data_IF_896179585945
#
_entry.id   IF_896179585945
#
_cell.length_a   1.000
_cell.length_b   1.000
_cell.length_c   1.000
_cell.angle_alpha   90.00
_cell.angle_beta   90.00
_cell.angle_gamma   90.00
#
_symmetry.space_group_name_H-M   'P 1'
#
loop_
_entity.id
_entity.type
_entity.pdbx_description
1 polymer ?
#
# COMPACT_ATOMS: atom_id res chain seq x y z
N UNK A 1 1.77 -89.07 5.96
CA UNK A 1 2.26 -88.36 5.55
C UNK A 1 1.60 -87.06 4.65
N UNK A 2 1.35 -85.98 5.81
CA UNK A 2 0.41 -84.57 5.39
C UNK A 2 1.74 -83.67 6.15
N UNK A 3 2.82 -83.47 5.69
CA UNK A 3 3.34 -81.73 6.22
C UNK A 3 2.28 -80.78 6.07
N UNK A 4 2.27 -79.49 7.32
CA UNK A 4 1.66 -78.61 7.77
C UNK A 4 2.44 -77.54 7.73
N UNK A 5 2.42 -76.54 7.26
CA UNK A 5 3.79 -75.16 7.32
C UNK A 5 2.94 -74.13 7.84
N UNK A 6 3.56 -73.69 8.90
CA UNK A 6 3.12 -72.29 9.58
C UNK A 6 3.89 -71.36 9.48
N UNK A 7 3.02 -70.51 8.25
CA UNK A 7 3.61 -69.39 7.79
C UNK A 7 3.36 -68.25 9.53
N UNK A 8 4.54 -68.18 10.28
CA UNK A 8 5.14 -67.05 11.01
C UNK A 8 4.94 -65.65 10.07
N UNK A 9 3.97 -64.52 10.19
CA UNK A 9 4.11 -63.16 10.25
C UNK A 9 3.90 -61.94 10.88
N UNK A 10 5.52 -61.83 10.87
CA UNK A 10 6.39 -60.78 11.56
C UNK A 10 5.59 -59.06 11.02
N UNK A 11 4.92 -58.53 11.74
CA UNK A 11 4.27 -57.30 11.44
C UNK A 11 5.76 -56.62 11.94
N UNK A 12 5.88 -55.99 10.86
CA UNK A 12 7.12 -54.64 11.39
C UNK A 12 6.87 -53.38 11.16
N UNK A 13 6.26 -52.82 12.83
CA UNK A 13 5.42 -51.75 12.87
C UNK A 13 6.87 -50.44 12.71
N UNK A 14 6.55 -49.62 11.26
CA UNK A 14 7.35 -48.72 11.15
C UNK A 14 6.93 -47.51 12.25
N UNK A 15 7.75 -47.40 13.09
CA UNK A 15 7.68 -45.93 13.57
C UNK A 15 8.22 -44.73 12.72
N UNK A 16 6.63 -43.91 12.19
CA UNK A 16 7.76 -42.76 11.47
C UNK A 16 7.91 -41.71 12.63
N UNK A 17 8.95 -41.00 12.67
CA UNK A 17 9.47 -40.30 13.32
C UNK A 17 9.18 -38.96 12.79
N UNK A 18 8.38 -38.21 13.18
CA UNK A 18 7.73 -36.77 12.50
C UNK A 18 9.12 -35.71 12.34
N UNK A 19 10.14 -35.47 12.21
CA UNK A 19 10.94 -34.64 11.87
C UNK A 19 10.60 -32.94 12.37
N UNK A 20 10.93 -32.39 13.36
CA UNK A 20 10.28 -31.04 12.71
C UNK A 20 10.61 -30.13 12.16
N UNK A 21 9.17 -29.68 11.80
CA UNK A 21 9.20 -28.72 10.73
C UNK A 21 10.01 -27.33 10.59
N UNK A 22 11.41 -27.07 10.33
CA UNK A 22 11.83 -26.07 10.24
C UNK A 22 11.36 -25.31 9.95
N UNK A 23 10.91 -24.13 10.50
CA UNK A 23 10.12 -23.08 9.75
C UNK A 23 11.19 -22.33 8.71
N UNK A 24 11.50 -22.62 7.54
CA UNK A 24 12.33 -21.92 6.79
C UNK A 24 11.99 -20.36 6.36
N UNK A 25 12.51 -19.60 7.09
CA UNK A 25 12.33 -18.10 6.50
C UNK A 25 13.04 -17.96 5.03
N UNK A 26 11.17 -18.10 4.52
CA UNK A 26 11.59 -17.56 2.78
C UNK A 26 11.94 -16.22 2.62
N UNK A 27 13.23 -16.37 2.59
CA UNK A 27 14.17 -15.03 2.30
C UNK A 27 13.23 -14.28 1.08
N UNK A 28 12.79 -13.09 1.51
CA UNK A 28 12.76 -12.34 0.43
C UNK A 28 12.99 -12.11 -0.47
N UNK A 29 12.73 -12.00 -2.08
CA UNK A 29 13.83 -11.75 -3.03
C UNK A 29 14.02 -10.11 -2.95
N UNK A 30 15.01 -10.08 -2.96
CA UNK A 30 15.73 -8.50 -3.26
C UNK A 30 14.53 -7.59 -3.94
N UNK A 31 14.42 -6.45 -3.07
CA UNK A 31 13.26 -5.45 -3.90
C UNK A 31 13.97 -5.26 -5.30
N UNK A 32 13.61 -5.69 -6.51
CA UNK A 32 13.41 -5.11 -7.95
C UNK A 32 12.97 -3.91 -8.38
N UNK A 33 12.28 -3.31 -7.04
CA UNK A 33 11.54 -1.86 -8.06
C UNK A 33 12.32 -0.54 -7.14
N UNK A 34 13.44 -0.38 -6.47
CA UNK A 34 13.84 0.35 -5.98
C UNK A 34 14.97 1.39 -6.87
N UNK A 35 14.92 2.50 -7.00
CA UNK A 35 14.44 3.44 -5.86
C UNK A 35 12.41 3.37 -6.20
N UNK A 36 11.89 3.22 -5.34
CA UNK A 36 10.43 3.22 -5.60
C UNK A 36 10.19 4.72 -6.27
N UNK A 37 9.23 4.74 -6.43
CA UNK A 37 8.06 6.13 -7.09
C UNK A 37 6.91 5.60 -6.61
N UNK A 38 6.13 6.31 -5.75
CA UNK A 38 4.55 5.79 -5.41
C UNK A 38 4.26 7.02 -5.08
N UNK A 39 2.70 7.04 -5.46
CA UNK A 39 1.90 8.14 -5.71
C UNK A 39 0.42 7.85 -4.89
N UNK A 40 0.47 8.74 -3.82
CA UNK A 40 -0.97 8.38 -3.42
C UNK A 40 -2.19 9.09 -4.03
N UNK A 41 -3.50 8.55 -4.28
CA UNK A 41 -4.56 8.72 -5.04
C UNK A 41 -5.91 9.15 -4.14
N UNK A 42 -5.87 10.34 -3.43
CA UNK A 42 -7.00 10.33 -2.77
C UNK A 42 -8.30 11.09 -3.61
N UNK A 43 -7.92 12.11 -4.63
CA UNK A 43 -9.24 12.59 -4.86
C UNK A 43 -9.23 12.15 -6.14
N UNK A 44 -10.57 11.35 -6.41
CA UNK A 44 -10.69 10.65 -7.58
C UNK A 44 -11.64 11.29 -8.48
N UNK A 45 -11.85 12.95 -8.01
CA UNK A 45 -13.08 13.66 -8.96
C UNK A 45 -12.58 15.11 -8.66
N UNK A 46 -13.00 15.59 -9.98
CA UNK A 46 -12.70 17.21 -10.00
C UNK A 46 -13.75 17.92 -9.80
N UNK A 47 -13.88 19.47 -9.49
CA UNK A 47 -14.63 19.94 -8.67
C UNK A 47 -16.25 20.28 -9.20
N UNK A 48 -16.11 19.56 -10.87
CA UNK A 48 -17.17 19.35 -11.60
C UNK A 48 -17.94 17.87 -11.74
N UNK A 49 -17.09 17.17 -10.40
CA UNK A 49 -17.43 15.65 -10.23
C UNK A 49 -17.26 14.62 -11.98
N UNK A 50 -16.16 14.98 -12.80
CA UNK A 50 -15.89 14.67 -13.13
C UNK A 50 -14.46 13.19 -12.63
N UNK A 51 -14.24 11.85 -13.32
CA UNK A 51 -13.39 10.94 -12.51
C UNK A 51 -12.15 12.08 -13.05
N UNK A 52 -10.82 11.83 -11.91
CA UNK A 52 -9.84 11.82 -12.71
C UNK A 52 -8.81 10.80 -13.30
N UNK A 53 -8.37 10.80 -14.04
CA UNK A 53 -7.93 9.58 -14.89
C UNK A 53 -6.10 9.68 -14.06
N UNK A 54 -5.79 8.36 -13.91
CA UNK A 54 -4.72 8.25 -13.31
C UNK A 54 -3.60 7.39 -14.35
N UNK A 55 -4.25 7.16 -16.02
CA UNK A 55 -3.55 6.67 -16.90
C UNK A 55 -2.46 7.10 -17.58
N UNK A 56 -2.59 8.64 -17.62
CA UNK A 56 -1.34 9.46 -17.39
C UNK A 56 0.52 8.66 -17.31
N UNK A 57 -0.08 8.35 -16.05
CA UNK A 57 1.14 7.70 -14.87
C UNK A 57 2.18 6.54 -15.58
N UNK A 58 0.96 6.41 -16.76
CA UNK A 58 1.86 4.69 -17.62
C UNK A 58 1.93 5.70 -18.60
N UNK A 59 1.01 6.17 -19.38
CA UNK A 59 1.05 6.70 -21.01
C UNK A 59 1.53 7.54 -21.47
N UNK A 60 2.39 8.40 -20.66
CA UNK A 60 3.16 9.55 -20.99
C UNK A 60 4.99 8.90 -20.22
N UNK A 61 5.71 9.57 -21.00
CA UNK A 61 7.06 9.02 -21.04
C UNK A 61 7.74 9.48 -20.23
N UNK A 62 8.97 9.00 -19.87
CA UNK A 62 9.48 9.83 -18.35
C UNK A 62 9.05 9.51 -16.79
N UNK A 63 8.59 8.62 -17.16
CA UNK A 63 7.77 8.11 -15.79
C UNK A 63 7.93 6.40 -15.27
N UNK A 64 8.68 6.58 -14.43
CA UNK A 64 8.94 5.22 -13.54
C UNK A 64 8.31 4.89 -12.29
N UNK A 65 6.80 5.25 -12.35
CA UNK A 65 5.95 4.63 -11.76
C UNK A 65 6.36 3.23 -10.82
N UNK A 66 5.92 2.95 -9.75
CA UNK A 66 6.28 1.40 -9.46
C UNK A 66 4.76 1.65 -8.43
N UNK A 67 4.19 1.97 -8.05
CA UNK A 67 3.42 1.55 -6.88
C UNK A 67 2.04 2.65 -7.11
N UNK A 68 1.04 2.64 -6.98
CA UNK A 68 -0.27 3.37 -6.79
C UNK A 68 -0.85 2.99 -5.60
N UNK A 69 -1.06 3.90 -5.03
CA UNK A 69 -2.06 3.86 -3.32
C UNK A 69 -3.31 4.54 -3.37
N UNK A 70 -4.40 3.77 -3.19
CA UNK A 70 -6.06 4.12 -3.36
C UNK A 70 -5.96 4.33 -2.55
N UNK A 71 -6.55 5.77 -1.69
CA UNK A 71 -6.60 6.42 -0.74
C UNK A 71 -8.29 7.62 -0.18
N UNK A 72 -9.02 7.09 0.73
CA UNK A 72 -8.37 6.80 1.84
C UNK A 72 -9.59 6.14 2.37
N UNK A 73 -9.35 4.55 2.80
CA UNK A 73 -10.28 3.69 3.35
C UNK A 73 -10.50 3.83 4.99
N UNK A 74 -12.09 3.94 5.26
CA UNK A 74 -12.18 4.37 7.04
C UNK A 74 -13.18 3.15 7.13
N UNK A 75 -13.04 2.41 8.49
CA UNK A 75 -13.37 1.73 9.39
C UNK A 75 -13.82 2.56 10.60
N UNK A 76 -15.31 2.52 10.44
CA UNK A 76 -15.89 3.44 11.50
C UNK A 76 -17.00 2.26 12.24
N UNK A 77 -16.83 2.60 13.57
CA UNK A 77 -17.75 2.03 14.40
C UNK A 77 -19.53 2.12 14.25
N UNK A 78 -19.87 0.48 14.16
CA UNK A 78 -21.19 0.45 13.39
C UNK A 78 -21.27 0.74 12.06
N UNK A 79 -20.68 1.31 11.30
CA UNK A 79 -20.43 1.17 9.36
C UNK A 79 -19.76 0.51 8.49
N UNK A 80 -19.79 0.58 7.47
CA UNK A 80 -19.47 -0.21 6.77
C UNK A 80 -18.07 0.44 6.35
N UNK A 81 -16.94 -0.21 5.91
CA UNK A 81 -15.49 0.67 5.25
C UNK A 81 -16.22 1.54 3.89
N UNK A 82 -15.49 2.19 3.85
CA UNK A 82 -15.72 3.45 2.50
C UNK A 82 -14.08 3.71 2.22
N UNK A 83 -14.59 4.25 0.88
CA UNK A 83 -13.51 4.63 0.48
C UNK A 83 -14.03 6.45 0.36
N UNK A 84 -13.13 7.25 0.91
CA UNK A 84 -13.58 8.65 1.40
C UNK A 84 -15.04 8.22 2.08
N UNK A 85 -16.15 9.46 1.42
CA UNK A 85 -17.39 9.48 1.28
C UNK A 85 -18.31 7.89 1.18
N UNK A 86 -18.00 7.40 0.10
CA UNK A 86 -18.80 6.12 -0.69
C UNK A 86 -18.14 5.04 -0.41
N UNK A 87 -19.36 3.65 -0.44
CA UNK A 87 -18.88 2.88 -0.12
C UNK A 87 -17.86 2.30 -1.49
N UNK A 88 -16.71 1.33 -1.25
CA UNK A 88 -15.56 1.62 -2.05
C UNK A 88 -16.20 0.53 -3.71
N UNK A 89 -17.18 -0.25 -3.54
CA UNK A 89 -17.74 -0.71 -4.86
C UNK A 89 -18.63 0.23 -5.50
N UNK A 90 -19.37 1.50 -4.97
CA UNK A 90 -19.94 2.66 -5.46
C UNK A 90 -19.60 3.00 -7.05
N UNK A 91 -20.65 3.34 -7.56
CA UNK A 91 -20.58 3.27 -9.02
C UNK A 91 -19.71 4.60 -9.58
N UNK A 92 -19.48 5.69 -8.16
CA UNK A 92 -18.83 6.89 -8.03
C UNK A 92 -17.37 6.40 -8.84
N UNK A 93 -16.78 5.15 -8.29
CA UNK A 93 -15.26 4.88 -8.39
C UNK A 93 -15.10 3.67 -8.94
N UNK A 94 -16.30 3.78 -10.57
CA UNK A 94 -16.69 2.64 -11.56
C UNK A 94 -15.04 3.18 -12.45
N UNK A 95 -14.58 4.29 -12.82
CA UNK A 95 -13.37 4.94 -13.75
C UNK A 95 -12.40 4.27 -12.61
N UNK A 96 -11.55 4.76 -11.27
CA UNK A 96 -10.83 4.52 -10.28
C UNK A 96 -10.53 2.90 -10.89
N UNK A 97 -11.19 2.03 -10.24
CA UNK A 97 -11.05 0.26 -10.18
C UNK A 97 -11.00 -0.11 -11.76
N UNK A 98 -11.75 0.41 -13.07
CA UNK A 98 -11.02 0.38 -14.08
C UNK A 98 -9.69 0.69 -14.99
N UNK A 99 -9.26 1.51 -13.93
CA UNK A 99 -8.51 2.32 -14.40
C UNK A 99 -6.78 1.06 -13.54
N UNK A 100 -7.30 1.00 -12.57
CA UNK A 100 -6.32 0.14 -11.47
C UNK A 100 -6.24 -1.26 -12.65
N UNK A 101 -7.03 -1.70 -12.89
CA UNK A 101 -6.65 -2.83 -13.69
C UNK A 101 -6.05 -2.62 -14.61
N UNK A 102 -5.64 -1.28 -15.83
CA UNK A 102 -4.94 -1.04 -16.65
C UNK A 102 -3.47 -1.09 -16.50
N UNK A 103 -3.49 -0.35 -15.38
CA UNK A 103 -2.27 -0.11 -14.33
C UNK A 103 -1.46 -1.35 -14.05
N UNK A 104 -2.38 -2.45 -13.43
CA UNK A 104 -1.69 -3.55 -13.00
C UNK A 104 -1.39 -4.51 -14.09
N UNK A 105 -1.62 -4.53 -15.47
CA UNK A 105 -1.32 -4.79 -16.63
C UNK A 105 0.01 -4.41 -17.24
N UNK A 106 -0.12 -3.02 -17.16
CA UNK A 106 1.45 -2.56 -17.19
C UNK A 106 2.20 -2.62 -16.17
N UNK A 107 2.16 -3.40 -14.85
CA UNK A 107 3.37 -3.38 -13.90
C UNK A 107 2.76 -2.86 -13.34
N UNK A 108 2.16 -1.37 -12.71
CA UNK A 108 2.37 -0.97 -11.56
C UNK A 108 1.83 -1.69 -10.49
N UNK A 109 2.06 -1.63 -9.26
CA UNK A 109 1.37 -2.15 -7.89
C UNK A 109 0.15 -1.11 -7.50
N UNK A 110 -0.86 -2.14 -6.87
CA UNK A 110 -2.00 -1.51 -6.67
C UNK A 110 -2.13 -2.06 -5.67
N UNK A 111 -2.20 -0.45 -4.22
CA UNK A 111 -2.30 -0.68 -3.05
C UNK A 111 -3.07 0.20 -2.28
N UNK A 112 -4.18 -0.06 -1.41
CA UNK A 112 -4.69 0.40 -0.47
C UNK A 112 -4.06 0.98 0.53
N UNK A 113 -4.90 2.53 1.22
CA UNK A 113 -4.41 2.99 2.08
C UNK A 113 -5.85 3.17 3.11
N UNK A 114 -5.61 3.10 4.37
CA UNK A 114 -5.99 2.81 5.35
C UNK A 114 -6.24 3.43 6.72
N UNK A 115 -7.09 4.39 6.93
CA UNK A 115 -6.70 5.20 8.20
C UNK A 115 -6.71 6.99 7.11
N UNK A 116 -5.61 7.22 7.84
CA UNK A 116 -5.25 8.74 7.31
C UNK A 116 -5.80 9.75 8.63
N UNK A 117 -5.98 11.57 8.41
CA UNK A 117 -5.93 12.49 9.43
C UNK A 117 -7.46 12.07 10.41
N UNK A 118 -8.65 11.56 9.23
CA UNK A 118 -9.68 10.91 9.74
C UNK A 118 -10.13 9.87 10.72
N UNK A 119 -9.68 10.04 12.31
CA UNK A 119 -9.98 9.31 13.00
C UNK A 119 -11.09 8.11 12.54
N UNK A 120 -11.01 7.16 13.76
CA UNK A 120 -11.92 5.91 14.13
C UNK A 120 -11.57 4.40 13.05
N UNK A 121 -10.50 4.14 12.32
CA UNK A 121 -9.98 2.89 11.68
C UNK A 121 -9.40 2.42 13.30
N UNK A 122 -8.55 3.03 13.64
CA UNK A 122 -7.62 2.46 14.73
C UNK A 122 -8.10 2.68 16.12
N UNK A 123 -9.55 2.06 16.89
CA UNK A 123 -9.84 2.99 17.56
C UNK A 123 -10.08 1.31 18.66
N UNK A 124 -10.60 1.68 19.69
CA UNK A 124 -10.40 0.60 20.83
C UNK A 124 -12.05 -0.12 20.36
N UNK A 125 -12.81 0.77 19.32
CA UNK A 125 -13.88 -0.26 19.04
C UNK A 125 -14.00 -0.43 17.36
N UNK A 126 -13.17 -0.60 17.15
CA UNK A 126 -12.88 -0.79 15.83
C UNK A 126 -11.11 -2.14 15.49
N UNK A 127 -11.01 -1.64 14.71
CA UNK A 127 -9.07 -2.29 14.63
C UNK A 127 -8.34 -2.85 15.91
N UNK A 128 -8.26 -1.43 16.90
CA UNK A 128 -7.55 -2.24 18.31
C UNK A 128 -8.69 -2.70 19.37
N UNK A 129 -9.74 -3.22 18.75
CA UNK A 129 -10.64 -3.76 19.97
C UNK A 129 -9.57 -5.12 20.50
N UNK A 130 -9.52 -4.98 22.45
CA UNK A 130 -9.32 -6.43 22.81
C UNK A 130 -10.75 -7.29 22.30
N UNK A 131 -11.68 -7.39 21.97
CA UNK A 131 -12.58 -8.41 21.87
C UNK A 131 -12.08 -8.65 20.67
N UNK A 132 -11.69 -10.05 20.08
CA UNK A 132 -11.47 -11.19 18.99
C UNK A 132 -12.72 -10.59 18.08
N UNK A 133 -14.05 -11.08 18.65
CA UNK A 133 -15.46 -10.82 18.00
C UNK A 133 -15.04 -9.42 17.21
N UNK A 134 -14.85 -8.21 18.02
CA UNK A 134 -15.20 -7.18 17.54
C UNK A 134 -14.01 -6.38 16.32
N UNK A 135 -12.53 -7.08 16.62
CA UNK A 135 -11.41 -7.00 15.61
C UNK A 135 -11.70 -7.81 14.64
N UNK A 136 -12.10 -9.26 14.80
CA UNK A 136 -12.64 -10.08 13.45
C UNK A 136 -13.88 -9.20 12.55
N UNK A 137 -14.91 -8.71 13.35
CA UNK A 137 -15.85 -7.80 12.19
C UNK A 137 -15.11 -6.78 11.75
N UNK A 138 -14.89 -5.69 12.26
CA UNK A 138 -13.80 -5.01 11.04
C UNK A 138 -12.37 -5.36 10.31
N UNK A 139 -11.98 -6.06 10.67
CA UNK A 139 -10.99 -6.87 10.20
C UNK A 139 -11.28 -7.75 8.83
N UNK A 140 -12.48 -8.18 8.67
CA UNK A 140 -13.05 -9.07 8.03
C UNK A 140 -13.46 -7.95 6.70
N UNK A 141 -13.99 -6.41 7.08
CA UNK A 141 -14.45 -5.30 6.05
C UNK A 141 -12.95 -5.42 5.25
N UNK A 142 -11.83 -5.03 5.67
CA UNK A 142 -10.52 -4.71 5.15
C UNK A 142 -10.08 -5.84 4.64
N UNK A 143 -9.98 -7.21 5.05
CA UNK A 143 -10.22 -8.22 4.36
C UNK A 143 -10.29 -8.64 2.73
N UNK A 144 -11.73 -7.98 3.34
CA UNK A 144 -13.12 -8.05 1.93
C UNK A 144 -12.88 -7.49 0.65
N UNK A 145 -12.43 -6.15 1.23
CA UNK A 145 -11.62 -5.25 0.69
C UNK A 145 -10.60 -5.29 -0.09
N UNK A 146 -9.51 -6.06 0.11
CA UNK A 146 -8.33 -6.18 -0.25
C UNK A 146 -9.16 -7.36 -1.45
N UNK A 147 -9.57 -8.63 -1.22
CA UNK A 147 -9.73 -9.77 -2.46
C UNK A 147 -10.36 -9.09 -3.21
N UNK A 148 -11.72 -7.86 -3.46
CA UNK A 148 -12.68 -7.59 -3.76
C UNK A 148 -12.26 -6.85 -5.15
N UNK A 149 -11.28 -6.16 -4.65
CA UNK A 149 -10.78 -4.79 -5.46
C UNK A 149 -8.95 -5.41 -6.03
N UNK A 150 -8.68 -6.83 -5.48
CA UNK A 150 -7.23 -7.23 -5.60
C UNK A 150 -5.99 -6.71 -5.58
N UNK A 151 -6.07 -5.78 -4.11
CA UNK A 151 -4.97 -4.93 -3.61
C UNK A 151 -4.20 -5.99 -3.66
N UNK A 152 -2.95 -5.40 -4.06
CA UNK A 152 -1.55 -6.11 -3.72
C UNK A 152 -0.68 -5.55 -2.58
N UNK A 153 -1.49 -5.08 -2.09
CA UNK A 153 -1.23 -4.91 -0.84
C UNK A 153 -1.68 -3.40 0.03
N UNK A 154 -1.16 -3.61 1.58
CA UNK A 154 -2.05 -2.32 2.17
C UNK A 154 -0.96 -1.20 3.02
N UNK A 155 -1.39 -0.24 2.69
CA UNK A 155 -0.28 1.27 3.71
C UNK A 155 -1.51 1.18 5.07
N UNK A 156 -0.82 1.46 6.26
CA UNK A 156 -1.44 1.74 7.25
C UNK A 156 -1.06 3.29 7.97
N UNK A 157 -2.02 4.06 7.48
CA UNK A 157 -1.60 5.21 7.78
C UNK A 157 -2.23 5.72 9.03
N UNK A 158 -1.89 5.63 10.12
CA UNK A 158 -1.99 5.57 11.70
C UNK A 158 -1.69 7.13 12.15
N UNK A 159 -2.47 7.74 12.19
CA UNK A 159 -2.80 9.43 12.71
C UNK A 159 -3.61 9.59 13.77
N UNK A 160 -3.99 8.41 14.69
CA UNK A 160 -4.51 8.54 15.96
C UNK A 160 -4.13 7.50 16.70
N UNK A 161 -4.30 7.22 18.00
CA UNK A 161 -3.66 6.81 18.94
C UNK A 161 -4.15 5.21 18.93
N UNK A 162 -3.43 3.94 18.48
CA UNK A 162 -3.37 2.46 18.54
C UNK A 162 -2.87 2.11 19.32
N UNK A 163 -2.95 0.92 20.10
CA UNK A 163 -1.91 0.56 20.67
C UNK A 163 -0.67 -0.57 19.82
N UNK A 164 0.19 -0.52 20.40
CA UNK A 164 1.53 -1.41 20.10
C UNK A 164 0.67 -3.22 19.63
N UNK A 165 0.10 -3.69 20.77
CA UNK A 165 -0.27 -5.20 20.69
C UNK A 165 -1.16 -4.83 19.48
N UNK A 166 -2.09 -3.68 18.87
CA UNK A 166 -2.91 -3.56 18.14
C UNK A 166 -2.79 -3.88 16.85
N UNK A 167 -1.71 -3.33 16.67
CA UNK A 167 -0.92 -2.57 15.27
C UNK A 167 0.04 -4.08 15.06
N UNK A 168 0.49 -4.73 15.77
CA UNK A 168 1.35 -5.79 15.48
C UNK A 168 0.47 -6.63 15.21
N UNK A 169 -0.70 -6.69 16.29
CA UNK A 169 -1.46 -7.86 15.39
C UNK A 169 -2.28 -7.58 13.68
N UNK A 170 -2.43 -6.45 13.71
CA UNK A 170 -3.16 -5.77 12.50
C UNK A 170 -1.86 -6.76 11.04
N UNK A 171 -0.52 -6.36 11.36
CA UNK A 171 0.53 -6.45 10.94
C UNK A 171 0.44 -8.01 10.70
N UNK A 172 0.63 -8.45 11.71
CA UNK A 172 0.51 -10.36 11.18
C UNK A 172 -0.22 -11.25 10.71
N UNK A 173 -1.59 -10.21 11.24
CA UNK A 173 -3.12 -10.69 10.88
C UNK A 173 -2.90 -10.88 8.58
N UNK A 174 -2.82 -9.60 8.67
CA UNK A 174 -2.15 -8.95 6.92
C UNK A 174 -1.33 -10.44 6.48
N UNK A 175 -0.33 -10.41 7.12
CA UNK A 175 0.87 -11.40 6.27
C UNK A 175 0.22 -12.40 6.84
N UNK A 176 -0.51 -13.57 7.55
CA UNK A 176 -0.87 -14.77 7.90
C UNK A 176 -2.26 -14.82 6.46
N UNK A 177 -3.13 -13.98 6.08
CA UNK A 177 -4.14 -14.08 5.31
C UNK A 177 -3.79 -14.21 3.96
N UNK A 178 -2.75 -13.00 3.61
CA UNK A 178 -2.44 -12.43 2.11
C UNK A 178 -0.89 -13.18 1.70
N UNK A 179 0.45 -13.62 2.86
CA UNK A 179 1.23 -14.45 1.98
C UNK A 179 2.16 -13.15 2.23
N UNK A 180 3.61 -14.16 1.94
CA UNK A 180 5.01 -13.16 2.09
C UNK A 180 4.84 -12.08 0.55
N UNK A 181 3.80 -12.38 -0.40
CA UNK A 181 4.00 -11.30 -1.31
C UNK A 181 3.21 -10.46 -1.29
N UNK A 182 2.48 -10.01 -0.26
CA UNK A 182 1.51 -9.16 -0.11
C UNK A 182 2.21 -8.21 0.51
N UNK A 183 2.30 -6.48 -0.34
CA UNK A 183 2.97 -5.48 0.28
C UNK A 183 2.13 -4.56 1.66
N UNK A 184 2.57 -4.92 2.71
CA UNK A 184 2.57 -4.42 4.02
C UNK A 184 3.47 -2.53 4.23
N UNK A 185 2.68 -1.91 4.05
CA UNK A 185 3.71 -0.49 4.59
C UNK A 185 2.98 0.34 5.45
N UNK A 186 3.70 1.24 5.93
CA UNK A 186 3.08 2.06 7.18
C UNK A 186 3.40 3.58 6.56
N UNK A 187 2.76 4.85 6.39
CA UNK A 187 2.64 5.89 6.75
C UNK A 187 2.98 6.48 7.83
N UNK A 188 4.53 6.86 8.40
CA UNK A 188 4.82 7.15 9.82
C UNK A 188 5.06 8.72 9.32
N UNK A 189 4.89 10.02 10.98
CA UNK A 189 5.92 11.25 10.32
C UNK A 189 7.33 10.89 10.26
N UNK A 190 7.91 11.58 9.87
CA UNK A 190 9.37 11.42 10.30
C UNK A 190 10.08 11.43 11.64
N UNK A 191 9.23 12.18 12.40
CA UNK A 191 9.77 12.38 13.98
C UNK A 191 9.59 10.86 14.50
N UNK A 192 8.60 10.22 14.11
CA UNK A 192 8.04 8.80 14.86
C UNK A 192 8.98 7.54 14.38
N UNK A 193 9.74 7.59 13.51
CA UNK A 193 10.81 7.25 13.15
C UNK A 193 12.55 7.41 13.88
N UNK A 194 12.63 8.74 14.18
CA UNK A 194 13.26 9.41 15.18
C UNK A 194 13.80 9.65 16.70
N UNK A 195 12.59 8.33 17.20
CA UNK A 195 11.65 8.18 18.04
C UNK A 195 11.65 9.32 19.35
N UNK A 196 10.61 10.58 18.39
CA UNK A 196 9.93 11.06 18.84
C UNK A 196 8.86 12.09 18.65
N UNK A 197 8.41 12.84 18.05
CA UNK A 197 6.52 13.17 17.82
C UNK A 197 5.98 12.07 17.17
N UNK A 198 5.07 11.44 17.99
CA UNK A 198 4.22 10.72 17.08
C UNK A 198 3.02 10.96 17.24
N UNK A 199 1.84 10.62 15.90
CA UNK A 199 0.96 10.71 16.13
C UNK A 199 -0.28 9.13 16.09
N UNK A 200 0.67 7.74 15.72
CA UNK A 200 0.17 6.97 16.08
C UNK A 200 -0.33 6.00 17.29
N UNK A 201 0.20 6.80 18.48
CA UNK A 201 0.55 6.04 20.00
C UNK A 201 1.40 5.00 20.10
N UNK A 202 1.86 3.88 19.12
CA UNK A 202 2.64 3.16 19.72
C UNK A 202 4.34 3.44 19.37
N UNK A 203 5.53 2.90 19.34
CA UNK A 203 6.67 3.19 19.05
C UNK A 203 6.95 2.32 17.75
N UNK A 204 7.21 3.22 17.01
CA UNK A 204 7.68 2.56 15.46
C UNK A 204 9.15 1.84 15.40
N UNK A 205 9.85 1.82 16.50
CA UNK A 205 11.36 1.08 16.78
C UNK A 205 10.65 -0.27 17.12
N UNK A 206 10.26 -0.64 18.28
CA UNK A 206 9.59 -1.25 18.76
C UNK A 206 8.57 -2.07 17.91
N UNK A 207 8.00 -1.60 16.75
CA UNK A 207 7.29 -2.35 15.55
C UNK A 207 8.38 -2.96 14.91
N UNK A 208 8.98 -2.31 14.70
CA UNK A 208 10.27 -2.67 13.97
C UNK A 208 11.23 -4.05 14.43
N UNK A 209 11.33 -3.97 15.35
CA UNK A 209 11.82 -5.17 16.01
C UNK A 209 10.87 -6.19 16.21
N UNK A 210 9.46 -5.98 16.18
CA UNK A 210 8.42 -7.18 16.44
C UNK A 210 7.83 -7.62 14.86
N UNK A 211 7.69 -6.54 13.89
CA UNK A 211 6.81 -7.18 12.68
C UNK A 211 7.95 -6.64 11.56
N UNK A 212 9.42 -6.24 11.89
CA UNK A 212 9.54 -5.57 10.39
C UNK A 212 10.02 -6.55 9.80
N UNK A 213 10.04 -7.61 9.82
CA UNK A 213 10.21 -8.43 8.78
C UNK A 213 8.66 -9.10 7.99
N UNK A 214 7.94 -8.63 8.51
CA UNK A 214 6.30 -8.29 8.31
C UNK A 214 5.92 -7.01 7.10
N UNK A 215 7.27 -6.36 7.37
CA UNK A 215 6.82 -4.37 6.91
C UNK A 215 7.56 -4.52 5.70
N UNK A 216 7.30 -4.04 4.65
CA UNK A 216 7.70 -3.80 3.14
C UNK A 216 8.98 -2.53 2.83
N UNK A 217 8.43 -1.58 3.69
CA UNK A 217 8.83 -0.62 4.19
C UNK A 217 8.14 1.10 4.54
N UNK A 218 8.16 2.35 4.69
CA UNK A 218 7.59 3.31 5.18
C UNK A 218 7.50 4.15 4.53
N UNK A 219 6.43 4.43 4.09
CA UNK A 219 5.92 6.10 3.41
C UNK A 219 5.92 7.08 4.69
N UNK A 220 7.21 7.45 5.27
CA UNK A 220 7.77 8.59 5.90
C UNK A 220 7.16 9.73 5.29
N UNK A 221 6.65 10.56 5.96
CA UNK A 221 5.93 11.95 6.17
C UNK A 221 6.99 12.79 6.45
N UNK A 222 7.64 13.74 5.49
CA UNK A 222 8.41 14.67 5.74
C UNK A 222 7.98 16.13 5.54
N UNK A 223 6.78 16.33 6.20
CA UNK A 223 6.05 17.27 5.89
C UNK A 223 5.20 17.68 7.32
N UNK A 224 4.67 18.53 7.38
CA UNK A 224 3.52 18.86 8.38
C UNK A 224 4.10 19.69 9.48
N UNK A 225 5.71 19.93 9.65
CA UNK A 225 6.25 20.13 10.95
C UNK A 225 7.01 19.10 11.49
N UNK A 226 6.55 17.43 10.77
CA UNK A 226 7.44 16.42 11.42
C UNK A 226 8.86 15.63 10.62
N UNK A 227 9.24 16.91 10.31
CA UNK A 227 10.61 16.54 9.57
C UNK A 227 10.09 16.91 7.81
N UNK A 228 11.45 16.94 7.48
CA UNK A 228 12.09 17.88 5.55
C UNK A 228 12.64 16.87 5.28
N UNK A 229 12.93 16.85 3.82
CA UNK A 229 13.92 16.96 2.61
C UNK A 229 14.44 18.04 2.50
N UNK A 230 14.24 19.39 2.75
CA UNK A 230 15.33 20.59 2.35
C UNK A 230 16.40 19.72 2.53
N UNK A 231 17.05 19.23 3.49
CA UNK A 231 18.19 18.46 4.06
C UNK A 231 18.07 17.38 4.32
N UNK A 232 19.22 16.61 4.17
CA UNK A 232 19.32 15.21 4.15
C UNK A 232 19.52 14.62 5.61
N UNK A 233 19.43 15.84 6.53
CA UNK A 233 19.61 15.81 8.29
C UNK A 233 18.47 14.53 8.83
N UNK A 234 17.42 15.00 8.67
CA UNK A 234 15.97 14.16 9.39
C UNK A 234 16.17 12.63 8.73
N UNK A 235 16.28 12.30 7.52
CA UNK A 235 16.16 11.05 6.76
C UNK A 235 17.66 10.55 7.32
N UNK A 236 19.13 11.36 7.85
CA UNK A 236 20.52 10.56 8.12
C UNK A 236 19.29 10.07 10.01
N UNK A 237 18.80 11.42 10.70
CA UNK A 237 18.62 10.53 12.01
C UNK A 237 17.98 9.29 12.16
N UNK A 238 16.95 9.61 11.08
CA UNK A 238 16.20 7.69 11.16
C UNK A 238 16.94 7.07 10.71
N UNK A 239 18.13 6.99 9.66
CA UNK A 239 19.18 5.44 9.54
C UNK A 239 19.71 5.70 11.01
N UNK A 240 19.98 6.48 11.42
CA UNK A 240 20.85 5.94 12.75
C UNK A 240 20.16 5.76 14.21
N UNK A 241 19.02 5.26 14.01
CA UNK A 241 17.92 5.05 14.66
C UNK A 241 18.02 3.19 14.71
N UNK A 242 18.96 2.93 13.55
CA UNK A 242 18.33 1.52 12.91
C UNK A 242 17.81 1.16 11.57
N UNK A 243 16.77 2.39 11.02
CA UNK A 243 16.20 1.79 9.74
C UNK A 243 17.29 1.73 8.62
N UNK A 244 17.43 0.66 8.01
CA UNK A 244 18.23 0.47 6.67
C UNK A 244 17.34 1.81 5.53
N UNK A 245 18.30 2.25 4.86
CA UNK A 245 17.94 3.43 3.90
C UNK A 245 16.87 3.22 2.17
N UNK A 246 17.43 1.72 2.41
CA UNK A 246 16.22 0.62 1.58
C UNK A 246 14.72 1.01 1.71
N UNK A 247 14.05 1.10 2.85
CA UNK A 247 12.98 0.56 3.50
C UNK A 247 12.77 2.18 3.58
N UNK A 248 12.77 3.36 3.92
CA UNK A 248 12.53 4.72 3.66
C UNK A 248 11.96 5.58 2.54
N UNK A 249 10.71 5.65 2.34
CA UNK A 249 10.88 6.17 1.20
C UNK A 249 10.05 7.02 1.40
N UNK A 250 11.15 8.55 1.36
CA UNK A 250 10.83 9.90 1.34
C UNK A 250 9.48 10.77 1.00
N UNK A 251 8.43 10.57 1.59
CA UNK A 251 7.55 11.39 1.58
C UNK A 251 6.90 12.88 1.11
N UNK A 252 6.95 13.25 0.28
CA UNK A 252 6.30 14.61 -0.57
C UNK A 252 5.45 15.32 -0.29
N UNK A 253 4.85 16.78 -0.13
CA UNK A 253 3.40 17.06 -0.30
C UNK A 253 3.86 17.29 -1.73
N UNK A 254 3.18 17.48 -3.20
CA UNK A 254 3.20 17.55 -4.18
C UNK A 254 3.14 18.98 -4.72
N UNK A 255 2.08 19.62 -3.92
CA UNK A 255 2.00 21.15 -3.81
C UNK A 255 1.66 21.92 -2.37
N UNK A 256 1.90 23.40 -2.31
CA UNK A 256 2.11 23.75 -1.35
C UNK A 256 0.41 24.21 -0.48
N UNK A 257 -0.55 23.40 -1.41
CA UNK A 257 -1.62 23.39 -1.64
C UNK A 257 -2.48 22.02 -0.22
N UNK A 258 -1.92 21.11 -0.49
CA UNK A 258 -1.59 19.68 0.29
C UNK A 258 -1.24 20.40 2.17
N UNK A 259 -0.82 21.15 2.04
CA UNK A 259 -0.38 21.00 3.84
C UNK A 259 0.99 22.08 3.44
N UNK A 260 1.23 22.48 5.10
CA UNK A 260 2.38 22.58 5.57
C UNK A 260 3.91 22.13 5.29
N UNK A 261 4.96 22.49 4.88
CA UNK A 261 6.13 21.60 4.38
C UNK A 261 6.47 21.17 3.52
N UNK A 262 5.60 21.48 2.04
CA UNK A 262 6.45 21.45 0.92
C UNK A 262 7.38 22.04 0.38
N UNK A 263 8.22 21.62 -0.34
CA UNK A 263 9.34 21.65 -0.47
C UNK A 263 9.45 21.64 -2.20
N UNK A 264 10.28 22.78 -2.55
CA UNK A 264 10.73 22.64 -4.35
C UNK A 264 11.37 20.68 -5.00
N UNK A 265 10.99 20.66 -5.96
CA UNK A 265 11.72 19.08 -6.14
C UNK A 265 12.95 19.68 -6.93
N UNK A 266 13.65 20.87 -6.60
CA UNK A 266 15.48 21.24 -7.07
C UNK A 266 15.75 20.85 -5.26
N UNK A 267 14.94 21.23 -4.28
CA UNK A 267 15.81 20.97 -2.84
C UNK A 267 15.93 19.35 -2.85
N UNK A 268 14.68 18.81 -2.89
CA UNK A 268 14.84 17.34 -2.90
C UNK A 268 15.69 16.74 -3.87
N UNK A 269 15.99 17.37 -5.19
CA UNK A 269 16.95 16.79 -6.01
C UNK A 269 18.34 16.69 -5.25
N UNK A 270 18.87 18.02 -4.81
CA UNK A 270 19.89 18.09 -4.16
C UNK A 270 20.07 16.96 -2.78
N UNK A 271 18.83 16.72 -1.97
CA UNK A 271 18.92 15.91 -0.69
C UNK A 271 19.04 14.88 -1.23
N UNK A 272 18.73 14.06 -2.38
CA UNK A 272 18.58 12.79 -2.85
C UNK A 272 19.82 12.71 -3.04
N UNK A 273 20.43 13.56 -4.03
CA UNK A 273 21.77 13.18 -4.26
C UNK A 273 23.02 13.25 -3.05
N UNK A 274 22.98 13.59 -2.26
CA UNK A 274 23.29 13.55 -0.63
C UNK A 274 23.27 11.95 -0.07
N UNK A 275 22.00 11.61 -0.28
CA UNK A 275 21.66 10.45 0.51
C UNK A 275 22.17 8.98 -0.20
N UNK A 276 22.06 9.29 -1.58
CA UNK A 276 22.64 8.48 -2.43
C UNK A 276 24.30 8.27 -2.45
N UNK A 277 24.85 9.35 -2.66
CA UNK A 277 26.62 9.83 -2.39
C UNK A 277 27.01 8.49 -0.71
N UNK A 278 25.80 9.05 0.19
CA UNK A 278 26.36 8.02 1.65
C UNK A 278 25.94 7.29 1.43
N UNK A 279 24.52 6.55 1.10
CA UNK A 279 24.06 5.49 0.97
C UNK A 279 23.83 4.60 -0.22
N UNK A 280 24.62 4.77 -0.91
CA UNK A 280 24.30 4.30 -2.35
C UNK A 280 22.68 4.27 -3.00
N UNK A 281 21.73 4.02 -2.52
CA UNK A 281 20.24 4.39 -2.45
C UNK A 281 19.52 4.01 -1.39
N UNK A 282 18.25 4.74 -1.79
CA UNK A 282 17.31 4.95 -0.76
C UNK A 282 15.86 4.16 -1.05
N UNK A 283 14.93 4.05 -0.36
CA UNK A 283 13.93 3.40 -0.22
C UNK A 283 13.03 3.75 -1.64
N UNK A 284 13.50 5.18 -1.56
CA UNK A 284 12.57 6.20 -2.82
C UNK A 284 11.78 7.30 -2.45
N UNK A 285 10.62 7.57 -3.20
CA UNK A 285 9.95 8.69 -3.09
C UNK A 285 8.70 8.78 -3.39
N UNK A 286 7.44 9.02 -2.33
CA UNK A 286 6.55 9.46 -2.32
C UNK A 286 5.83 10.69 -2.47
N UNK A 287 4.30 10.59 -3.00
CA UNK A 287 3.66 12.02 -3.16
C UNK A 287 2.68 12.00 -3.03
N UNK A 288 2.18 12.96 -1.87
CA UNK A 288 0.92 13.21 -1.56
C UNK A 288 0.71 14.60 -2.20
N UNK A 289 -0.54 14.87 -2.78
CA UNK A 289 -1.21 13.97 -3.32
C UNK A 289 -1.37 14.17 -4.98
N UNK A 290 -1.82 12.90 -6.30
CA UNK A 290 -1.95 13.13 -7.11
C UNK A 290 -2.26 14.38 -8.27
N UNK A 291 -3.65 14.47 -7.82
CA UNK A 291 -4.34 15.05 -8.53
C UNK A 291 -4.03 16.74 -9.07
N UNK A 292 -3.54 17.30 -8.15
CA UNK A 292 -2.62 18.99 -8.16
C UNK A 292 -1.29 18.91 -7.90
N UNK A 293 -0.64 17.87 -8.08
CA UNK A 293 0.76 17.93 -8.36
C UNK A 293 1.09 19.25 -9.40
N UNK A 294 2.24 19.81 -9.09
CA UNK A 294 3.19 20.91 -9.45
C UNK A 294 4.25 19.81 -10.33
N UNK A 295 4.44 20.78 -11.55
CA UNK A 295 4.16 22.45 -12.25
C UNK A 295 3.09 21.79 -13.02
N UNK A 296 2.24 20.85 -13.15
CA UNK A 296 1.22 20.51 -14.44
C UNK A 296 0.10 20.77 -13.41
N UNK A 297 -0.19 21.00 -12.27
CA UNK A 297 -1.25 21.04 -11.39
C UNK A 297 -2.23 19.98 -11.69
N UNK A 298 -3.94 20.24 -11.87
CA UNK A 298 -5.26 19.58 -12.24
C UNK A 298 -4.83 19.26 -13.62
N UNK A 299 -4.00 20.21 -14.87
CA UNK A 299 -4.30 20.00 -15.74
C UNK A 299 -3.19 19.12 -16.58
N UNK A 300 -2.33 18.93 -15.45
CA UNK A 300 -0.90 17.80 -15.86
C UNK A 300 -0.43 17.06 -14.59
N UNK A 301 -1.30 16.41 -13.69
CA UNK A 301 -0.32 16.56 -12.49
C UNK A 301 0.51 14.78 -12.51
N UNK A 302 0.78 14.46 -13.89
CA UNK A 302 2.16 13.65 -13.50
C UNK A 302 2.85 13.86 -14.18
N UNK A 303 3.51 15.20 -14.32
CA UNK A 303 4.48 16.15 -14.24
C UNK A 303 5.52 16.02 -13.22
N UNK A 304 4.86 15.81 -11.91
CA UNK A 304 5.82 15.40 -11.10
C UNK A 304 6.12 14.23 -10.74
N UNK A 305 5.67 13.16 -11.39
CA UNK A 305 6.18 12.15 -11.28
C UNK A 305 7.49 11.90 -12.47
N UNK A 306 7.15 12.79 -13.27
CA UNK A 306 8.58 12.96 -14.21
C UNK A 306 9.61 13.12 -13.66
N UNK A 307 9.71 14.64 -13.06
CA UNK A 307 9.96 15.37 -12.08
C UNK A 307 11.18 14.13 -11.38
N UNK A 308 10.05 13.87 -10.39
CA UNK A 308 10.60 12.79 -9.34
C UNK A 308 11.21 11.57 -10.34
N UNK A 309 10.81 11.25 -11.25
CA UNK A 309 11.60 10.11 -12.20
C UNK A 309 12.95 10.29 -12.52
N UNK A 310 13.24 11.59 -12.85
CA UNK A 310 14.65 11.85 -13.31
C UNK A 310 15.84 12.20 -12.00
N UNK A 311 14.87 12.65 -10.75
CA UNK A 311 15.33 12.56 -9.51
C UNK A 311 16.11 11.99 -9.00
N UNK A 312 15.06 10.48 -8.86
CA UNK A 312 15.30 8.99 -8.32
C UNK A 312 16.34 8.21 -9.44
N UNK A 313 16.04 8.66 -10.80
CA UNK A 313 17.16 7.61 -11.73
C UNK A 313 17.83 8.54 -13.15
N UNK A 314 18.69 9.46 -12.75
CA UNK A 314 19.06 10.64 -13.36
C UNK A 314 19.37 10.37 -14.47
N UNK A 315 19.49 11.05 -15.59
CA UNK A 315 19.78 10.38 -17.67
C UNK A 315 18.74 8.95 -17.75
N UNK A 316 17.95 8.84 -16.92
CA UNK A 316 16.82 7.49 -17.76
C UNK A 316 16.00 8.23 -17.65
N UNK A 317 15.43 8.03 -19.33
CA UNK A 317 13.84 8.39 -19.45
C UNK A 317 13.42 7.32 -20.02
N UNK A 318 12.63 6.74 -18.87
CA UNK A 318 11.40 5.32 -19.08
C UNK A 318 10.83 5.21 -20.59
N UNK A 319 10.70 4.89 -21.41
CA UNK A 319 9.14 4.60 -22.34
C UNK A 319 8.30 4.66 -21.34
N UNK A 320 6.90 4.99 -21.75
CA UNK A 320 5.49 4.64 -21.44
C UNK A 320 5.39 3.17 -21.15
N UNK A 321 4.84 2.74 -20.36
CA UNK A 321 4.47 1.56 -20.18
C UNK A 321 3.32 1.29 -21.16
N UNK A 322 2.36 1.71 -21.82
CA UNK A 322 1.31 1.45 -22.17
C UNK A 322 1.05 3.14 -23.23
N UNK A 323 1.09 2.20 -24.66
CA UNK A 323 -0.03 3.61 -25.57
C UNK A 323 -1.07 4.16 -25.40
N UNK A 324 -1.06 4.90 -25.08
CA UNK A 324 -2.80 5.94 -25.77
C UNK A 324 -3.86 5.22 -26.06
N UNK A 325 -3.79 4.97 -27.30
CA UNK A 325 -4.07 3.76 -28.15
C UNK A 325 -4.45 2.62 -27.07
N UNK A 326 -3.26 1.88 -26.79
CA UNK A 326 -3.98 0.80 -26.07
C UNK A 326 -4.62 0.89 -24.99
N UNK A 327 -4.16 1.90 -23.96
CA UNK A 327 -5.06 2.39 -22.44
C UNK A 327 -6.72 2.49 -23.32
N UNK A 328 -7.17 3.17 -24.21
CA UNK A 328 -8.59 4.06 -24.95
C UNK A 328 -8.88 2.14 -24.93
N UNK A 329 -8.23 1.25 -25.98
CA UNK A 329 -8.68 0.04 -26.19
C UNK A 329 -8.98 -0.98 -24.97
N UNK A 330 -8.42 -0.67 -24.38
CA UNK A 330 -8.38 -1.53 -22.88
C UNK A 330 -9.78 -0.97 -22.08
N UNK A 331 -9.60 0.35 -21.73
CA UNK A 331 -11.35 1.32 -21.27
C UNK A 331 -11.99 0.60 -21.92
N UNK A 332 -12.44 0.44 -23.25
CA UNK A 332 -13.72 0.20 -24.18
C UNK A 332 -13.68 -1.06 -24.25
N UNK A 333 -12.94 -2.10 -24.38
CA UNK A 333 -13.12 -3.60 -23.48
C UNK A 333 -13.36 -3.68 -22.63
N UNK A 334 -13.56 -3.21 -21.35
CA UNK A 334 -13.73 -2.99 -19.98
C UNK A 334 -15.19 -2.27 -20.37
N UNK A 335 -15.78 -1.37 -19.98
CA UNK A 335 -16.97 -0.45 -20.48
C UNK A 335 -17.76 -1.91 -21.35
N UNK A 336 -17.31 -2.48 -22.03
CA UNK A 336 -18.19 -3.30 -22.86
C UNK A 336 -18.57 -4.90 -22.00
N UNK A 337 -17.52 -5.51 -21.12
CA UNK A 337 -17.46 -6.34 -20.67
C UNK A 337 -18.77 -5.88 -19.31
N UNK A 338 -18.62 -4.43 -18.73
CA UNK A 338 -19.23 -4.02 -17.98
C UNK A 338 -20.77 -3.99 -18.35
N UNK A 339 -20.97 -3.37 -19.25
CA UNK A 339 -22.09 -3.66 -20.26
C UNK A 339 -22.98 -4.59 -20.30
N UNK A 340 -22.22 -5.67 -20.62
CA UNK A 340 -22.91 -7.32 -21.50
C UNK A 340 -22.94 -7.94 -20.14
N UNK A 341 -22.20 -7.59 -18.89
CA UNK A 341 -22.81 -7.80 -17.49
C UNK A 341 -24.08 -7.27 -17.00
N UNK A 342 -25.02 -6.46 -17.46
CA UNK A 342 -25.78 -5.63 -16.81
C UNK A 342 -25.74 -4.57 -15.90
N UNK A 343 -23.96 -4.00 -16.29
CA UNK A 343 -23.58 -2.97 -15.94
C UNK A 343 -22.98 -3.29 -14.25
N UNK A 344 -22.75 -5.20 -14.23
CA UNK A 344 -21.86 -5.11 -13.26
C UNK A 344 -20.61 -5.85 -13.70
N UNK A 345 -19.50 -5.55 -13.28
CA UNK A 345 -18.10 -6.13 -13.10
C UNK A 345 -18.07 -7.24 -13.12
N UNK A 346 -17.41 -7.85 -14.01
CA UNK A 346 -17.14 -10.03 -14.14
C UNK A 346 -16.17 -10.24 -13.32
N UNK A 347 -15.05 -9.24 -12.87
CA UNK A 347 -14.03 -8.87 -12.33
C UNK A 347 -14.30 -9.07 -11.30
N UNK A 348 -15.23 -8.06 -10.74
CA UNK A 348 -16.30 -8.00 -9.74
C UNK A 348 -17.31 -9.28 -8.90
N UNK A 349 -17.86 -9.29 -10.00
CA UNK A 349 -19.52 -10.12 -10.26
C UNK A 349 -19.04 -11.91 -10.29
N UNK A 350 -17.79 -12.36 -10.45
CA UNK A 350 -17.61 -13.65 -10.35
C UNK A 350 -17.13 -13.91 -8.62
N UNK A 351 -16.83 -12.80 -7.60
CA UNK A 351 -16.93 -13.38 -6.15
C UNK A 351 -17.84 -12.57 -6.11
N UNK A 352 -18.97 -13.82 -5.12
CA UNK A 352 -19.92 -12.88 -4.42
C UNK A 352 -19.72 -11.64 -4.06
N UNK A 353 -20.80 -10.98 -4.42
CA UNK A 353 -20.39 -9.34 -4.14
C UNK A 353 -20.69 -9.68 -2.48
N UNK A 354 -19.60 -8.73 -2.21
CA UNK A 354 -19.43 -8.44 -0.27
C UNK A 354 -20.95 -8.05 0.66
N UNK A 355 -21.68 -9.14 0.56
CA UNK A 355 -22.95 -7.85 1.32
C UNK A 355 -22.23 -7.30 2.56
N UNK A 356 -21.77 -5.85 2.53
CA UNK A 356 -21.17 -4.99 3.34
C UNK A 356 -22.75 -5.31 4.33
N UNK A 357 -24.12 -5.32 4.13
CA UNK A 357 -25.06 -5.36 4.98
C UNK A 357 -24.77 -6.51 6.03
N UNK A 358 -24.05 -7.76 5.52
CA UNK A 358 -23.81 -8.98 7.00
C UNK A 358 -23.09 -8.23 8.05
N UNK A 359 -22.38 -7.14 7.36
CA UNK A 359 -21.43 -6.47 8.56
C UNK A 359 -22.02 -5.21 9.48
N UNK A 360 -22.83 -4.64 8.82
CA UNK A 360 -24.06 -3.88 9.80
C UNK A 360 -24.80 -3.98 10.69
N UNK A 361 -25.20 -5.83 10.61
CA UNK A 361 -26.22 -6.58 11.59
C UNK A 361 -25.54 -7.32 12.33
N UNK A 362 -24.11 -7.46 12.95
CA UNK A 362 -23.40 -8.05 13.79
C UNK A 362 -22.96 -7.95 14.91
#
# INVERSE_FOLDING_TARGET
MKSAFVFLASMLATLSLAAPVQDVAVARSEPTDLPRLVIYFQTTHDQNNNPISMLPLINEKGIALTHLIVCSFHINQGGVIHLNDFPPDDPHFATLWNETVIMKQAGVKIMGMVGGAASGSYSTSTLDSSNSTTFEHYYGQLHDLIVNFELEGMDLDVEQPFSQSGVNRLISRLRSDFGPDFLITLAPVATALENSANLSGFNYNQLQTDEGSSIDWYNTQFYSGFGTMESPNDFINIVNTGYSPDIIVAGQLTTPNDGGGWIPTADLNNTIITLDQTYGQIGGVMGWEYFNSLPGDTSAPWEWAQIVTEILRPGLTPELKITKQDAARLQAAYATSVAANGGKDKSFAAKPSVNYSKWVNA
#
